data_IF_051546090429
#
_entry.id   IF_051546090429
#
_cell.length_a   1.000
_cell.length_b   1.000
_cell.length_c   1.000
_cell.angle_alpha   90.00
_cell.angle_beta   90.00
_cell.angle_gamma   90.00
#
_symmetry.space_group_name_H-M   'P 1'
#
loop_
_entity.id
_entity.type
_entity.pdbx_description
1 polymer ?
#
# COMPACT_ATOMS: atom_id res chain seq x y z
N UNK A 1 -1.44 -17.70 0.06
CA UNK A 1 -1.24 -15.90 0.20
C UNK A 1 -2.82 -16.01 -0.62
N UNK A 2 -4.07 -15.76 -0.20
CA UNK A 2 -4.60 -14.88 -1.64
C UNK A 2 -4.45 -13.09 -1.81
N UNK A 3 -3.74 -13.17 -2.93
CA UNK A 3 -3.59 -11.58 -3.14
C UNK A 3 -4.44 -11.22 -3.79
N UNK A 4 -5.11 -10.45 -2.74
CA UNK A 4 -6.46 -9.36 -3.57
C UNK A 4 -6.21 -8.39 -4.27
N UNK A 5 -5.17 -8.08 -4.76
CA UNK A 5 -4.20 -7.29 -5.61
C UNK A 5 -3.11 -7.40 -5.75
N UNK A 6 -2.50 -7.04 -7.71
CA UNK A 6 -1.77 -7.05 -8.29
C UNK A 6 -0.67 -6.07 -7.81
N UNK A 7 0.67 -6.02 -7.48
CA UNK A 7 1.58 -4.91 -7.67
C UNK A 7 2.57 -5.12 -8.35
N UNK A 8 3.10 -3.76 -9.24
CA UNK A 8 3.87 -3.46 -10.04
C UNK A 8 4.76 -1.94 -9.34
N UNK A 9 5.90 -1.50 -10.02
CA UNK A 9 6.36 -0.54 -9.38
C UNK A 9 7.49 -0.48 -11.03
N UNK A 10 7.84 1.04 -10.95
CA UNK A 10 8.38 1.54 -11.79
C UNK A 10 9.72 2.33 -10.84
N UNK A 11 10.60 3.54 -11.59
CA UNK A 11 11.57 4.32 -10.87
C UNK A 11 11.07 5.23 -9.65
N UNK A 12 9.90 5.44 -9.78
CA UNK A 12 9.00 6.60 -9.12
C UNK A 12 7.70 6.37 -8.49
N UNK A 13 7.21 5.52 -8.79
CA UNK A 13 5.72 5.06 -8.80
C UNK A 13 5.66 3.80 -8.28
N UNK A 14 5.06 3.40 -7.86
CA UNK A 14 4.18 1.66 -7.22
C UNK A 14 2.70 1.77 -7.86
N UNK A 15 2.51 0.87 -8.62
CA UNK A 15 0.91 0.71 -8.89
C UNK A 15 0.54 -0.23 -8.21
N UNK A 16 -0.87 -0.50 -7.53
CA UNK A 16 -1.25 -1.22 -6.46
C UNK A 16 -3.08 -1.28 -7.33
N UNK A 17 -3.04 -2.39 -8.35
CA UNK A 17 -4.32 -3.17 -9.03
C UNK A 17 -5.05 -3.76 -7.98
N UNK A 18 -5.81 -3.83 -7.39
CA UNK A 18 -7.15 -4.08 -6.81
C UNK A 18 -7.57 -5.34 -8.05
N UNK A 19 -7.84 -6.38 -7.71
CA UNK A 19 -8.59 -7.17 -8.58
C UNK A 19 -9.86 -7.91 -7.95
N UNK A 20 -9.91 -7.99 -6.66
CA UNK A 20 -11.34 -8.83 -5.93
C UNK A 20 -12.74 -7.45 -5.95
N UNK A 21 -12.55 -6.27 -5.82
CA UNK A 21 -13.48 -4.98 -5.72
C UNK A 21 -13.66 -4.52 -7.24
N UNK A 22 -15.24 -4.57 -7.32
CA UNK A 22 -15.47 -3.69 -8.42
C UNK A 22 -15.33 -2.19 -8.82
N UNK A 23 -15.40 -1.50 -7.22
CA UNK A 23 -14.98 -0.12 -6.92
C UNK A 23 -14.42 0.32 -5.87
N UNK A 24 -13.51 1.38 -5.63
CA UNK A 24 -12.63 1.48 -3.99
C UNK A 24 -13.51 3.22 -4.12
N UNK A 25 -13.21 3.54 -2.79
CA UNK A 25 -13.57 4.77 -2.47
C UNK A 25 -12.11 5.21 -1.24
N UNK A 26 -11.37 6.18 -1.29
CA UNK A 26 -10.64 6.87 -0.72
C UNK A 26 -10.88 7.48 0.69
N UNK A 27 -10.83 6.96 2.19
CA UNK A 27 -10.63 7.76 3.34
C UNK A 27 -9.55 9.23 3.22
N UNK A 28 -8.17 8.49 2.50
CA UNK A 28 -6.97 8.89 3.14
C UNK A 28 -6.36 8.75 2.34
N UNK A 29 -5.13 9.56 2.23
CA UNK A 29 -3.96 9.59 0.88
C UNK A 29 -2.75 9.00 1.90
N UNK A 30 -2.81 9.15 3.06
CA UNK A 30 -1.93 8.51 3.77
C UNK A 30 -2.28 7.06 4.20
N UNK A 31 -1.28 6.06 4.61
CA UNK A 31 -1.95 4.54 4.60
C UNK A 31 -0.79 3.63 4.41
N UNK A 32 0.49 4.03 3.36
CA UNK A 32 1.82 2.76 3.07
C UNK A 32 2.85 3.15 3.31
N UNK A 33 3.59 2.17 3.54
CA UNK A 33 5.02 2.59 3.39
C UNK A 33 5.85 1.36 2.64
N UNK A 34 6.87 1.97 2.14
CA UNK A 34 7.44 1.48 1.19
C UNK A 34 9.06 0.95 1.74
N UNK A 35 9.51 -0.15 1.34
CA UNK A 35 10.82 -0.34 2.12
C UNK A 35 11.88 -1.04 0.54
N UNK A 36 13.08 -0.37 0.88
CA UNK A 36 14.05 -0.13 0.00
C UNK A 36 15.54 -1.01 0.15
N UNK A 37 15.46 -1.31 1.25
CA UNK A 37 16.58 -1.75 1.95
C UNK A 37 17.01 -3.77 2.14
N UNK A 38 16.17 -4.16 1.11
CA UNK A 38 16.60 -5.34 0.93
C UNK A 38 15.98 -6.50 2.80
N UNK A 39 17.04 -7.34 2.63
CA UNK A 39 16.62 -8.24 3.76
C UNK A 39 16.08 -6.97 5.24
N UNK A 40 16.46 -6.29 5.11
CA UNK A 40 16.77 -5.31 6.75
C UNK A 40 14.72 -4.82 6.82
N UNK A 41 14.19 -5.41 5.44
CA UNK A 41 12.78 -4.82 5.31
C UNK A 41 12.04 -5.58 6.55
N UNK A 42 12.74 -6.71 6.05
CA UNK A 42 11.70 -8.26 7.13
C UNK A 42 11.94 -7.98 8.75
N UNK A 43 13.32 -7.43 9.27
CA UNK A 43 13.48 -7.60 10.64
C UNK A 43 13.61 -6.11 11.27
N UNK A 44 13.18 -5.33 10.62
CA UNK A 44 13.36 -4.17 11.37
C UNK A 44 12.29 -3.13 10.33
N UNK A 45 10.99 -2.47 11.64
CA UNK A 45 10.28 -1.74 10.86
C UNK A 45 10.35 -0.04 11.08
N UNK A 46 11.94 0.20 11.42
CA UNK A 46 12.14 1.55 11.46
C UNK A 46 12.76 2.05 9.93
N UNK A 47 12.52 0.70 8.76
CA UNK A 47 13.50 0.96 8.09
C UNK A 47 12.53 0.79 6.80
N UNK A 48 11.40 1.15 7.25
CA UNK A 48 9.62 1.01 6.63
C UNK A 48 9.93 3.36 6.75
N UNK A 49 9.09 3.29 5.39
CA UNK A 49 9.19 4.76 4.75
C UNK A 49 8.07 5.19 3.93
N UNK A 50 6.90 5.99 5.14
CA UNK A 50 6.24 6.20 5.29
C UNK A 50 5.38 6.91 3.70
N UNK A 51 4.65 6.23 2.78
CA UNK A 51 4.37 6.85 1.15
C UNK A 51 2.41 7.00 1.56
N UNK A 52 2.59 8.03 0.27
CA UNK A 52 1.35 8.88 0.37
C UNK A 52 0.70 8.28 -1.43
N UNK A 53 -0.47 8.22 -1.00
CA UNK A 53 -1.13 7.98 -2.88
C UNK A 53 -1.04 8.77 -3.51
N UNK A 54 -0.55 9.25 -4.78
CA UNK A 54 -0.38 10.37 -5.67
C UNK A 54 -1.64 10.57 -6.28
N UNK A 55 -2.38 9.49 -6.60
CA UNK A 55 -3.48 9.29 -7.90
C UNK A 55 -3.98 8.01 -7.97
N UNK A 56 -5.20 7.73 -8.59
CA UNK A 56 -6.03 6.40 -8.20
C UNK A 56 -5.94 6.85 -10.78
N UNK A 57 -6.29 5.45 -10.66
CA UNK A 57 -7.30 5.09 -12.19
C UNK A 57 -7.81 3.95 -11.90
N UNK A 58 -9.35 3.72 -11.52
CA UNK A 58 -10.38 2.88 -11.50
C UNK A 58 -9.96 2.09 -10.28
N UNK A 59 -9.34 0.81 -10.16
CA UNK A 59 -8.92 -0.29 -9.04
C UNK A 59 -7.40 0.15 -9.07
N UNK A 60 -6.95 0.73 -10.01
CA UNK A 60 -5.35 0.71 -9.60
C UNK A 60 -4.75 2.52 -8.53
N UNK A 61 -3.92 1.93 -7.54
CA UNK A 61 -3.64 3.28 -6.85
C UNK A 61 -2.33 3.87 -7.79
N UNK A 62 -1.67 4.69 -7.34
CA UNK A 62 -0.42 4.88 -7.76
C UNK A 62 0.12 6.01 -6.55
N UNK A 63 1.14 5.02 -6.09
CA UNK A 63 1.66 5.65 -4.67
C UNK A 63 3.29 5.96 -5.23
N UNK A 64 3.30 7.39 -4.93
CA UNK A 64 4.67 7.75 -4.87
C UNK A 64 6.03 6.97 -4.02
N UNK A 65 7.43 6.91 -4.69
CA UNK A 65 8.19 6.54 -3.96
C UNK A 65 8.93 7.88 -3.89
N UNK A 66 8.95 7.64 -2.47
CA UNK A 66 9.84 9.08 -1.87
C UNK A 66 11.54 8.85 -1.79
N UNK A 67 11.96 10.32 -2.07
CA UNK A 67 13.35 10.19 -2.29
C UNK A 67 14.57 9.58 -1.87
N UNK A 68 14.33 9.05 -0.41
CA UNK A 68 15.32 8.15 0.02
C UNK A 68 15.09 6.78 -0.79
N UNK A 69 13.71 6.28 -1.15
CA UNK A 69 13.82 4.90 -2.57
C UNK A 69 13.55 5.67 -3.84
N UNK A 70 13.49 6.38 -4.24
CA UNK A 70 13.80 6.64 -5.81
C UNK A 70 14.65 6.19 -6.51
N UNK A 71 14.69 5.65 -7.31
CA UNK A 71 15.68 4.89 -8.13
C UNK A 71 16.41 3.54 -7.82
N UNK A 72 15.82 3.01 -6.50
CA UNK A 72 16.38 1.98 -5.56
C UNK A 72 15.19 0.65 -6.11
N UNK A 73 15.54 -0.65 -6.00
CA UNK A 73 14.42 -1.69 -6.40
C UNK A 73 13.52 -2.09 -4.96
N UNK A 74 12.15 -1.74 -4.70
CA UNK A 74 11.46 -1.41 -3.81
C UNK A 74 11.40 -3.13 -3.38
N UNK A 75 11.49 -3.50 -2.59
CA UNK A 75 11.34 -5.08 -1.59
C UNK A 75 10.59 -5.15 -1.08
N UNK A 76 9.49 -4.59 -0.72
CA UNK A 76 8.50 -4.14 -0.08
C UNK A 76 7.23 -3.07 -0.07
N UNK A 77 5.87 -3.54 0.43
CA UNK A 77 5.06 -2.64 0.22
C UNK A 77 4.01 -2.88 1.45
N UNK A 78 3.88 -2.18 2.55
CA UNK A 78 2.77 -2.27 3.29
C UNK A 78 2.29 -1.34 3.53
N UNK A 79 0.52 -2.04 3.93
CA UNK A 79 -0.37 -1.06 4.04
C UNK A 79 -0.43 -0.51 6.15
N UNK A 80 -0.20 0.56 6.35
CA UNK A 80 -0.09 1.08 7.75
C UNK A 80 -1.88 1.24 8.49
N UNK A 81 -2.00 -0.66 8.62
CA UNK A 81 -3.11 -0.52 9.24
C UNK A 81 -2.19 -1.19 10.59
N UNK A 82 -2.69 -0.43 11.56
CA UNK A 82 -1.97 -0.78 13.15
C UNK A 82 -3.45 -1.28 13.63
N UNK A 83 -3.33 -2.41 14.10
CA UNK A 83 -4.06 -3.08 15.28
C UNK A 83 -4.45 -2.26 16.43
N UNK A 84 -3.66 -1.06 16.60
CA UNK A 84 -3.40 -0.52 17.96
C UNK A 84 -2.70 0.88 18.17
N UNK A 85 -3.23 1.88 18.57
CA UNK A 85 -5.25 2.20 18.33
C UNK A 85 -5.69 1.49 17.14
N UNK A 86 -6.79 0.75 17.07
CA UNK A 86 -7.64 0.77 15.77
C UNK A 86 -8.65 1.94 15.52
N UNK A 87 -8.16 2.65 15.61
CA UNK A 87 -9.34 3.88 15.42
C UNK A 87 -10.65 2.98 13.96
N UNK A 88 -11.68 2.91 14.69
CA UNK A 88 -12.63 2.15 13.58
C UNK A 88 -12.90 2.92 12.75
N UNK A 89 -13.13 2.13 11.51
CA UNK A 89 -13.36 2.49 10.17
C UNK A 89 -12.13 3.80 9.48
N UNK A 90 -10.92 3.90 9.88
CA UNK A 90 -9.67 4.74 9.25
C UNK A 90 -8.91 4.37 8.18
N UNK A 91 -9.30 3.04 7.55
CA UNK A 91 -8.67 2.64 6.35
C UNK A 91 -8.44 3.19 5.20
N UNK A 92 -7.59 3.89 4.49
CA UNK A 92 -7.05 4.68 3.75
C UNK A 92 -8.21 4.59 2.47
N UNK A 93 -8.20 2.95 2.43
CA UNK A 93 -9.29 2.23 1.36
C UNK A 93 -9.96 1.27 1.82
N UNK A 94 -11.28 1.15 1.24
CA UNK A 94 -12.99 0.32 1.63
C UNK A 94 -13.17 0.36 -0.08
N UNK A 95 -13.63 -0.49 -0.29
CA UNK A 95 -14.79 -0.90 -0.75
C UNK A 95 -15.88 -0.08 -1.42
N UNK A 96 -16.22 -0.29 -2.00
CA UNK A 96 -17.99 0.39 -2.17
C UNK A 96 -19.13 -0.59 -1.81
N UNK A 97 -18.72 -1.52 -2.41
CA UNK A 97 -19.92 -3.32 -2.17
C UNK A 97 -19.69 -3.76 -0.99
N UNK A 98 -18.72 -3.48 -0.18
CA UNK A 98 -18.70 -3.77 1.03
C UNK A 98 -17.95 -3.06 2.12
N UNK A 99 -18.52 -1.62 2.56
CA UNK A 99 -17.95 -0.75 3.14
C UNK A 99 -17.25 -1.41 4.96
N UNK A 100 -17.33 -2.14 4.93
CA UNK A 100 -17.37 -2.91 6.46
C UNK A 100 -15.88 -3.61 6.21
N UNK A 101 -15.10 -3.94 5.18
CA UNK A 101 -14.22 -4.93 5.03
C UNK A 101 -12.78 -4.01 4.42
N UNK A 102 -11.81 -2.98 5.09
CA UNK A 102 -10.96 -3.00 4.23
C UNK A 102 -9.97 -3.38 2.98
N UNK A 103 -9.65 -3.24 2.46
CA UNK A 103 -8.67 -3.72 1.35
C UNK A 103 -7.68 -4.14 1.83
N UNK A 104 -7.60 -5.69 2.01
CA UNK A 104 -6.43 -6.11 2.77
C UNK A 104 -4.97 -5.62 2.60
N UNK A 105 -4.42 -5.53 4.13
CA UNK A 105 -3.21 -5.00 3.39
C UNK A 105 -2.11 -5.63 4.25
N UNK A 106 -1.11 -6.01 3.19
CA UNK A 106 0.03 -6.76 3.30
C UNK A 106 0.43 -7.46 1.63
N UNK A 107 0.99 -6.60 1.12
CA UNK A 107 2.30 -7.13 -0.05
C UNK A 107 2.96 -7.18 -0.17
N UNK A 108 4.03 -8.09 0.03
CA UNK A 108 5.36 -8.39 -0.15
C UNK A 108 5.59 -8.75 -2.10
N UNK A 109 6.13 -7.49 -2.26
CA UNK A 109 6.95 -7.52 -3.54
C UNK A 109 8.04 -8.45 -3.54
N UNK A 110 8.50 -9.73 -4.43
CA UNK A 110 10.01 -10.31 -4.05
C UNK A 110 10.50 -10.20 -5.56
#
# INVERSE_FOLDING_TARGET
>A
IVSNANVSSDRERIYVTYTTVTDMVFQSLDGFEICCQGVTCETNDDVWIPSSISDKSDLTLIIRIRNACTGKPIYGLRYLWHEIPCPYKQAAIYSITDPNLPSPPYMKIF
#
